data_IF_101907550447
#
_entry.id   IF_101907550447
#
_cell.length_a   1.000
_cell.length_b   1.000
_cell.length_c   1.000
_cell.angle_alpha   90.00
_cell.angle_beta   90.00
_cell.angle_gamma   90.00
#
_symmetry.space_group_name_H-M   'P 1'
#
loop_
_entity.id
_entity.type
_entity.pdbx_description
1 polymer ?
#
# COMPACT_ATOMS: atom_id res chain seq x y z
N UNK A 1 -2.51 -19.43 -18.07
CA UNK A 1 -1.42 -18.92 -17.37
C UNK A 1 -1.41 -19.91 -15.66
N UNK A 2 -0.60 -20.49 -15.68
CA UNK A 2 -0.49 -21.49 -13.86
C UNK A 2 -0.19 -20.11 -13.08
N UNK A 3 -1.21 -20.31 -12.49
CA UNK A 3 -1.09 -19.35 -11.02
C UNK A 3 -1.01 -20.13 -9.82
N UNK A 4 0.11 -19.52 -8.99
CA UNK A 4 0.22 -20.13 -7.59
C UNK A 4 -0.11 -18.96 -6.97
N UNK A 5 -1.54 -19.44 -6.04
CA UNK A 5 -2.76 -18.57 -5.31
C UNK A 5 -1.70 -18.02 -4.03
N UNK A 6 -1.91 -16.91 -3.52
CA UNK A 6 -1.63 -16.82 -2.15
C UNK A 6 -2.73 -17.04 -1.58
N UNK A 7 -2.65 -18.68 -0.87
CA UNK A 7 -3.36 -18.91 -0.10
C UNK A 7 -3.56 -18.49 1.65
N UNK A 8 -3.76 -16.89 1.13
CA UNK A 8 -4.45 -16.18 2.56
C UNK A 8 -5.78 -16.21 2.73
N UNK A 9 -6.28 -16.72 3.76
CA UNK A 9 -7.98 -16.46 4.44
C UNK A 9 -7.99 -15.05 4.41
N UNK A 10 -7.43 -14.31 4.73
CA UNK A 10 -7.57 -13.07 5.05
C UNK A 10 -7.37 -12.00 3.83
N UNK A 11 -6.94 -12.48 3.11
CA UNK A 11 -7.34 -10.85 1.97
C UNK A 11 -7.96 -11.32 0.40
N UNK A 12 -9.75 -11.35 0.82
CA UNK A 12 -10.46 -12.12 0.10
C UNK A 12 -10.12 -11.18 -1.60
N UNK A 13 -9.89 -10.23 -1.33
CA UNK A 13 -9.49 -8.74 -2.26
C UNK A 13 -8.89 -9.36 -3.32
N UNK A 14 -7.74 -9.94 -2.93
CA UNK A 14 -6.39 -10.60 -3.51
C UNK A 14 -7.13 -12.14 -4.44
N UNK A 15 -7.86 -12.36 -3.30
CA UNK A 15 -8.25 -13.83 -4.63
C UNK A 15 -9.40 -13.63 -5.53
N UNK A 16 -9.65 -12.66 -5.73
CA UNK A 16 -10.29 -11.66 -6.76
C UNK A 16 -9.60 -11.82 -7.84
N UNK A 17 -8.53 -11.08 -7.47
CA UNK A 17 -7.20 -10.50 -8.84
C UNK A 17 -6.61 -12.16 -9.44
N UNK A 18 -6.61 -12.77 -8.69
CA UNK A 18 -5.84 -14.35 -8.63
C UNK A 18 -7.09 -15.11 -9.76
N UNK A 19 -7.82 -14.88 -9.42
CA UNK A 19 -9.54 -15.67 -10.83
C UNK A 19 -8.82 -14.85 -11.69
N UNK A 20 -9.34 -13.76 -11.78
CA UNK A 20 -8.86 -12.78 -13.23
C UNK A 20 -7.52 -13.26 -14.06
N UNK A 21 -6.89 -13.20 -13.25
CA UNK A 21 -5.42 -13.12 -13.53
C UNK A 21 -5.20 -14.85 -14.45
N UNK A 22 -5.87 -15.52 -13.88
CA UNK A 22 -6.05 -17.36 -14.45
C UNK A 22 -6.48 -17.10 -16.08
N UNK A 23 -7.51 -15.69 -16.17
CA UNK A 23 -8.03 -16.31 -17.32
C UNK A 23 -6.77 -15.96 -18.62
N UNK A 24 -6.10 -15.48 -17.94
CA UNK A 24 -4.83 -14.88 -18.71
C UNK A 24 -4.51 -16.00 -19.98
N UNK A 25 -4.20 -16.14 -21.35
CA UNK A 25 -3.91 -17.19 -21.59
C UNK A 25 -2.57 -16.77 -22.36
N UNK A 26 -1.64 -17.44 -21.08
CA UNK A 26 -0.25 -17.09 -21.37
C UNK A 26 0.58 -18.32 -20.69
N UNK A 27 1.97 -18.59 -21.00
CA UNK A 27 2.96 -19.54 -20.62
C UNK A 27 3.75 -19.66 -19.93
N UNK A 28 3.66 -20.15 -18.64
CA UNK A 28 4.86 -19.52 -17.76
C UNK A 28 3.97 -20.16 -16.02
N UNK A 29 4.70 -19.81 -14.94
CA UNK A 29 4.24 -19.89 -14.11
C UNK A 29 4.17 -18.24 -13.02
N UNK A 30 2.83 -17.75 -12.68
CA UNK A 30 2.98 -16.98 -12.37
C UNK A 30 2.70 -16.97 -10.95
N UNK A 31 3.91 -16.37 -10.04
CA UNK A 31 3.70 -15.98 -8.35
C UNK A 31 3.22 -14.76 -8.04
N UNK A 32 1.41 -14.81 -7.82
CA UNK A 32 0.50 -13.63 -7.80
C UNK A 32 1.31 -13.03 -6.18
N UNK A 33 2.59 -13.52 -5.03
CA UNK A 33 2.36 -12.68 -4.03
C UNK A 33 3.83 -13.92 -3.82
N UNK A 34 4.88 -13.29 -4.27
CA UNK A 34 6.06 -14.02 -4.32
C UNK A 34 6.73 -13.92 -2.33
N UNK A 35 6.33 -12.82 -1.26
CA UNK A 35 6.96 -13.30 0.08
C UNK A 35 5.34 -14.33 0.80
N UNK A 36 4.86 -14.35 0.03
CA UNK A 36 3.98 -15.10 0.76
C UNK A 36 4.16 -16.66 0.18
N UNK A 37 4.61 -16.77 -0.84
CA UNK A 37 4.98 -18.25 -2.14
C UNK A 37 6.48 -18.62 -1.01
N UNK A 38 7.07 -18.07 -0.97
CA UNK A 38 8.66 -18.18 -1.44
C UNK A 38 8.95 -18.50 0.24
N UNK A 39 7.67 -17.43 1.18
CA UNK A 39 7.75 -18.14 2.71
C UNK A 39 7.49 -19.55 3.22
N UNK A 40 6.78 -20.34 2.48
CA UNK A 40 5.87 -21.55 2.41
C UNK A 40 6.54 -22.64 1.57
N UNK A 41 7.38 -22.58 0.83
CA UNK A 41 8.18 -23.46 0.17
C UNK A 41 8.96 -23.84 0.57
N UNK A 42 9.76 -25.32 0.04
CA UNK A 42 11.20 -25.62 0.85
C UNK A 42 11.73 -25.89 -0.78
N UNK A 43 11.32 -25.75 -1.50
CA UNK A 43 11.87 -26.08 -3.06
C UNK A 43 12.14 -24.85 -3.97
N UNK A 44 13.25 -24.56 -4.67
CA UNK A 44 13.48 -23.71 -5.49
C UNK A 44 12.21 -24.02 -6.82
N UNK A 45 11.76 -23.04 -7.15
CA UNK A 45 11.12 -23.14 -8.44
C UNK A 45 12.17 -23.65 -10.03
N UNK A 46 12.07 -23.92 -10.58
CA UNK A 46 12.86 -24.53 -11.90
C UNK A 46 12.48 -25.09 -13.29
N UNK A 47 11.18 -24.15 -13.13
CA UNK A 47 10.99 -23.95 -14.61
C UNK A 47 10.19 -22.26 -14.83
N UNK A 48 10.52 -22.39 -15.70
CA UNK A 48 10.06 -20.34 -16.24
C UNK A 48 8.88 -19.46 -15.34
N UNK A 49 9.09 -18.57 -14.70
CA UNK A 49 8.44 -17.77 -14.02
C UNK A 49 8.17 -16.33 -13.69
N UNK A 50 7.38 -15.88 -13.29
CA UNK A 50 6.79 -14.58 -13.26
C UNK A 50 6.06 -14.10 -11.78
N UNK A 51 6.81 -13.33 -11.32
CA UNK A 51 6.01 -12.43 -9.77
C UNK A 51 5.75 -11.28 -9.28
N UNK A 52 5.13 -11.14 -8.59
CA UNK A 52 4.71 -9.67 -7.88
C UNK A 52 5.49 -9.58 -6.80
N UNK A 53 6.13 -8.40 -6.26
CA UNK A 53 6.38 -8.51 -5.04
C UNK A 53 5.76 -6.97 -4.18
N UNK A 54 5.23 -7.47 -3.03
CA UNK A 54 4.15 -6.75 -2.59
C UNK A 54 4.88 -5.83 -1.62
N UNK A 55 5.72 -6.26 -0.85
CA UNK A 55 6.14 -5.43 0.39
C UNK A 55 7.31 -4.45 0.08
N UNK A 56 7.12 -3.11 0.33
CA UNK A 56 8.76 -2.19 0.22
C UNK A 56 9.67 -3.08 0.76
N UNK A 57 11.16 -2.37 -0.08
CA UNK A 57 12.41 -2.81 0.30
C UNK A 57 12.88 -2.27 1.84
N UNK A 58 12.95 -2.95 2.66
CA UNK A 58 13.58 -2.38 3.91
C UNK A 58 12.44 -2.58 4.79
N UNK A 59 11.34 -2.71 4.85
CA UNK A 59 10.21 -2.98 5.15
C UNK A 59 10.53 -3.65 6.96
N UNK A 60 11.38 -4.74 6.98
CA UNK A 60 12.22 -5.48 8.43
C UNK A 60 12.48 -4.15 9.00
N UNK A 61 12.95 -3.36 8.76
CA UNK A 61 13.60 -1.92 9.70
C UNK A 61 12.40 -1.32 10.80
N UNK A 62 11.39 -1.97 10.31
CA UNK A 62 9.78 -0.99 10.65
C UNK A 62 8.76 -2.41 10.94
N UNK A 63 9.15 -3.35 11.41
CA UNK A 63 8.35 -4.73 11.80
C UNK A 63 8.96 -5.36 12.84
N UNK A 64 7.95 -5.31 13.74
CA UNK A 64 8.26 -6.00 15.28
C UNK A 64 8.14 -7.61 15.19
N UNK A 65 8.06 -7.66 13.54
CA UNK A 65 7.81 -9.51 13.45
C UNK A 65 8.91 -9.78 12.30
N UNK A 66 9.60 -9.01 12.41
CA UNK A 66 10.90 -9.14 11.70
C UNK A 66 11.34 -10.17 11.94
N UNK A 67 11.57 -11.23 11.44
CA UNK A 67 13.00 -12.68 11.99
C UNK A 67 13.96 -12.47 10.35
N UNK A 68 14.86 -13.02 10.31
CA UNK A 68 15.92 -13.50 9.28
C UNK A 68 14.92 -14.26 8.20
N UNK A 69 14.36 -14.61 8.40
CA UNK A 69 13.67 -15.77 7.76
C UNK A 69 12.37 -15.43 6.54
N UNK A 70 11.77 -13.85 6.97
CA UNK A 70 11.17 -13.55 6.49
C UNK A 70 10.84 -12.45 5.31
N UNK A 71 12.26 -12.02 4.98
CA UNK A 71 12.78 -11.46 4.12
C UNK A 71 12.89 -12.47 2.55
N UNK A 72 12.10 -11.78 1.94
CA UNK A 72 12.28 -12.36 0.79
C UNK A 72 13.82 -12.31 -0.07
N UNK A 73 14.03 -11.70 -0.01
CA UNK A 73 15.37 -11.65 -0.93
C UNK A 73 16.68 -12.12 -0.08
N UNK A 74 16.52 -12.73 1.22
CA UNK A 74 17.42 -13.31 2.39
C UNK A 74 17.03 -14.93 2.15
N UNK A 75 15.74 -15.09 1.54
CA UNK A 75 15.38 -16.94 1.23
C UNK A 75 16.25 -17.06 0.02
N UNK A 76 17.14 -18.32 0.73
CA UNK A 76 17.94 -18.90 -0.42
C UNK A 76 17.17 -19.72 -1.31
N UNK A 77 15.85 -20.08 -0.81
CA UNK A 77 14.61 -21.07 -2.24
C UNK A 77 14.54 -19.55 -3.45
N UNK A 78 13.97 -18.49 -2.89
CA UNK A 78 13.89 -17.09 -3.55
C UNK A 78 15.14 -16.98 -4.37
N UNK A 79 16.28 -17.38 -3.94
CA UNK A 79 17.61 -16.74 -4.42
C UNK A 79 17.76 -17.55 -5.48
N UNK A 80 17.71 -19.20 -5.27
CA UNK A 80 18.14 -20.13 -6.19
C UNK A 80 16.93 -20.37 -7.60
N UNK A 81 15.59 -19.70 -6.77
CA UNK A 81 14.43 -19.88 -8.13
C UNK A 81 14.92 -18.70 -9.21
N UNK A 82 15.64 -17.31 -8.40
CA UNK A 82 15.82 -16.11 -9.70
C UNK A 82 16.40 -16.63 -10.76
N UNK A 83 17.44 -17.40 -11.23
CA UNK A 83 17.62 -18.00 -11.96
C UNK A 83 17.12 -18.41 -13.35
N UNK A 84 15.80 -18.50 -13.04
CA UNK A 84 14.53 -18.83 -13.99
C UNK A 84 13.55 -17.94 -13.84
N UNK A 85 13.48 -17.24 -13.19
CA UNK A 85 12.82 -15.97 -13.11
C UNK A 85 12.92 -14.91 -14.71
N UNK A 86 12.15 -14.65 -15.51
CA UNK A 86 12.11 -13.94 -16.89
C UNK A 86 11.91 -12.74 -16.27
N UNK A 87 10.94 -12.14 -15.25
CA UNK A 87 10.34 -10.73 -14.95
C UNK A 87 10.07 -10.89 -13.38
N UNK A 88 10.04 -9.62 -12.93
CA UNK A 88 9.58 -9.27 -11.49
C UNK A 88 8.80 -7.62 -11.40
N UNK A 89 7.54 -7.78 -11.41
CA UNK A 89 6.59 -6.85 -11.16
C UNK A 89 6.57 -6.20 -9.45
N UNK A 90 6.68 -5.15 -9.45
CA UNK A 90 6.68 -3.97 -8.24
C UNK A 90 5.07 -3.22 -8.27
N UNK A 91 4.54 -3.11 -6.82
CA UNK A 91 3.91 -2.66 -6.94
C UNK A 91 3.33 -1.03 -6.68
N UNK A 92 4.40 -0.21 -6.79
CA UNK A 92 4.84 0.88 -6.82
C UNK A 92 5.94 1.33 -7.76
N UNK A 93 6.25 2.59 -8.42
CA UNK A 93 7.27 3.07 -9.64
C UNK A 93 8.35 3.14 -8.46
N UNK A 94 8.49 3.65 -7.18
CA UNK A 94 9.73 3.90 -6.60
C UNK A 94 10.05 2.57 -6.11
N UNK A 95 9.69 1.27 -5.97
CA UNK A 95 10.11 -0.09 -5.77
C UNK A 95 11.21 -0.59 -6.61
N UNK A 96 11.10 0.15 -7.77
CA UNK A 96 11.71 -0.45 -9.00
C UNK A 96 13.12 -0.60 -9.09
N UNK A 97 13.76 0.68 -8.79
CA UNK A 97 15.51 0.46 -8.25
C UNK A 97 15.83 0.46 -7.41
N UNK A 98 15.34 0.13 -5.91
CA UNK A 98 15.72 -0.32 -5.35
C UNK A 98 15.58 -2.42 -4.84
N UNK A 99 14.33 -2.35 -6.07
CA UNK A 99 14.45 -3.89 -6.35
C UNK A 99 15.63 -4.42 -6.84
N UNK A 100 16.40 -3.84 -8.24
CA UNK A 100 17.35 -3.82 -9.60
C UNK A 100 18.58 -4.06 -8.19
N UNK A 101 18.46 -2.82 -7.36
CA UNK A 101 19.81 -3.17 -6.60
C UNK A 101 20.11 -4.06 -5.95
N UNK A 102 18.95 -4.62 -4.86
CA UNK A 102 18.89 -5.96 -4.42
C UNK A 102 19.14 -7.26 -5.27
N UNK A 103 18.27 -7.15 -6.50
CA UNK A 103 19.09 -8.48 -7.38
C UNK A 103 20.34 -8.55 -8.38
N UNK A 104 20.83 -7.30 -8.11
CA UNK A 104 22.45 -6.69 -8.69
C UNK A 104 23.10 -6.87 -8.04
N UNK A 105 23.09 -6.99 -5.96
CA UNK A 105 23.55 -7.73 -5.16
C UNK A 105 24.19 -8.86 -5.21
N UNK A 106 22.57 -9.59 -5.24
CA UNK A 106 23.07 -11.25 -5.50
C UNK A 106 23.26 -11.71 -6.71
N UNK A 107 23.66 -11.03 -7.67
CA UNK A 107 24.19 -11.56 -9.31
C UNK A 107 23.22 -11.54 -10.17
N UNK A 108 22.06 -10.82 -9.89
CA UNK A 108 20.91 -11.52 -11.14
C UNK A 108 20.47 -9.83 -11.99
N UNK A 109 20.40 -10.28 -13.25
CA UNK A 109 19.73 -8.75 -13.80
C UNK A 109 18.59 -9.56 -14.42
N UNK A 110 17.68 -9.36 -13.33
CA UNK A 110 15.91 -9.20 -14.10
C UNK A 110 15.14 -8.39 -14.02
N UNK A 111 14.62 -8.06 -14.98
CA UNK A 111 13.90 -6.72 -15.31
C UNK A 111 12.45 -6.52 -14.40
N UNK A 112 12.65 -5.30 -13.99
CA UNK A 112 11.63 -4.88 -12.78
C UNK A 112 10.48 -3.94 -13.47
N UNK A 113 9.69 -4.12 -13.81
CA UNK A 113 8.32 -2.99 -14.34
C UNK A 113 7.12 -2.67 -12.76
N UNK A 114 6.93 -2.05 -12.80
CA UNK A 114 5.54 -1.56 -11.87
C UNK A 114 4.03 -2.13 -11.92
N UNK A 115 3.15 -2.28 -11.37
CA UNK A 115 1.80 -2.26 -11.75
C UNK A 115 1.15 -1.55 -10.71
N UNK A 116 -0.07 -1.12 -10.84
CA UNK A 116 -0.79 -0.04 -9.74
C UNK A 116 -1.82 -0.90 -9.44
N UNK A 117 -1.32 -1.44 -7.91
CA UNK A 117 -2.56 -2.16 -7.08
C UNK A 117 -3.94 -1.78 -7.08
N UNK A 118 -5.09 -3.03 -8.10
CA UNK A 118 -6.39 -2.78 -7.83
C UNK A 118 -6.86 -2.91 -6.75
N UNK A 119 -8.32 -2.01 -7.15
CA UNK A 119 -9.29 -2.18 -5.66
C UNK A 119 -10.61 -2.06 -6.82
N UNK A 120 -11.35 -3.17 -5.58
CA UNK A 120 -12.58 -3.45 -6.10
C UNK A 120 -13.44 -2.16 -5.61
N UNK A 121 -14.37 -1.91 -6.78
CA UNK A 121 -15.42 -0.66 -7.22
C UNK A 121 -15.81 -0.62 -5.73
N UNK A 122 -16.14 0.68 -5.36
CA UNK A 122 -16.50 1.41 -3.61
C UNK A 122 -18.08 1.83 -4.15
N UNK A 123 -19.06 0.98 -2.69
CA UNK A 123 -20.86 1.74 -2.95
C UNK A 123 -20.86 2.86 -2.33
N UNK A 124 -19.77 3.64 -1.85
CA UNK A 124 -19.65 5.02 -1.40
C UNK A 124 -18.58 6.12 -1.91
N UNK A 125 -19.09 7.36 -1.39
CA UNK A 125 -18.20 7.91 -1.66
C UNK A 125 -18.43 9.88 -0.57
N UNK A 126 -17.12 10.16 -0.63
CA UNK A 126 -17.24 11.31 -0.09
C UNK A 126 -18.42 12.47 -0.41
N UNK A 127 -19.31 12.65 0.80
CA UNK A 127 -19.99 13.90 0.49
C UNK A 127 -19.71 15.02 1.15
N UNK A 128 -19.39 16.15 0.74
CA UNK A 128 -19.12 17.50 1.69
C UNK A 128 -19.84 18.06 2.29
N UNK A 129 -21.27 18.16 1.82
CA UNK A 129 -22.16 19.02 2.78
C UNK A 129 -22.17 17.99 3.91
N UNK A 130 -22.74 16.43 3.67
CA UNK A 130 -22.52 15.62 4.82
C UNK A 130 -21.22 16.12 6.23
N UNK A 131 -19.95 16.25 5.40
CA UNK A 131 -19.07 16.47 6.32
C UNK A 131 -19.06 17.69 6.86
N UNK A 132 -19.27 18.75 6.17
CA UNK A 132 -19.48 20.29 6.67
C UNK A 132 -20.69 20.67 7.48
N UNK A 133 -21.80 19.40 7.72
CA UNK A 133 -22.56 19.85 8.90
C UNK A 133 -22.62 18.27 9.70
N UNK A 134 -21.51 17.64 9.67
CA UNK A 134 -21.60 16.61 10.90
C UNK A 134 -20.72 17.27 12.21
N UNK A 135 -21.67 17.27 13.30
CA UNK A 135 -21.64 17.96 14.45
C UNK A 135 -20.39 17.03 15.03
N UNK A 136 -20.39 15.66 14.69
CA UNK A 136 -18.86 14.75 15.12
C UNK A 136 -18.08 14.42 14.21
N UNK A 137 -17.35 15.13 13.32
CA UNK A 137 -16.01 15.50 12.54
C UNK A 137 -15.27 14.38 13.39
N UNK A 138 -14.49 13.48 12.61
CA UNK A 138 -13.89 12.29 13.33
C UNK A 138 -12.49 12.53 12.08
N UNK A 139 -11.16 12.40 12.85
CA UNK A 139 -10.16 11.96 11.96
C UNK A 139 -9.78 10.43 12.24
N UNK A 140 -9.88 9.68 11.68
CA UNK A 140 -9.56 7.94 11.41
C UNK A 140 -8.24 7.46 11.52
N UNK A 141 -7.69 7.13 12.17
CA UNK A 141 -6.48 6.32 11.30
C UNK A 141 -6.63 5.02 11.37
N UNK A 142 -6.48 4.40 10.23
CA UNK A 142 -6.81 2.93 9.83
C UNK A 142 -5.84 2.47 9.49
N UNK A 143 -5.55 1.21 10.07
CA UNK A 143 -4.74 0.41 9.40
C UNK A 143 -3.09 0.39 10.69
N UNK A 144 -2.71 -0.49 10.27
CA UNK A 144 -1.44 -0.75 11.70
C UNK A 144 -0.02 -0.97 10.81
N UNK A 145 0.36 -1.67 9.89
CA UNK A 145 1.71 -2.51 9.46
C UNK A 145 2.31 -1.12 8.75
N UNK A 146 3.16 -0.43 8.96
CA UNK A 146 4.52 0.16 8.72
C UNK A 146 4.30 1.68 8.79
N UNK A 147 3.00 2.06 9.71
CA UNK A 147 2.53 2.68 9.99
C UNK A 147 2.92 3.50 11.73
N UNK A 148 3.18 4.76 11.48
CA UNK A 148 3.30 6.10 12.75
C UNK A 148 1.97 5.46 13.80
N UNK A 149 1.65 4.62 14.19
CA UNK A 149 0.08 4.71 14.97
C UNK A 149 0.38 5.49 16.12
N UNK A 150 1.60 6.06 16.78
CA UNK A 150 1.59 7.12 17.94
C UNK A 150 1.03 8.17 17.36
N UNK A 151 0.95 8.52 16.13
CA UNK A 151 1.00 10.23 15.09
C UNK A 151 -0.45 10.76 15.80
N UNK A 152 -1.61 9.34 15.30
CA UNK A 152 -3.15 10.21 15.92
C UNK A 152 -2.90 10.46 17.30
N UNK A 153 -2.27 9.66 18.24
CA UNK A 153 -2.56 9.84 19.27
C UNK A 153 -2.04 11.80 19.93
N UNK A 154 -0.55 12.24 19.18
CA UNK A 154 -0.13 13.20 19.14
C UNK A 154 -0.44 14.47 18.27
N UNK A 155 -1.68 13.98 17.88
CA UNK A 155 -2.30 15.13 16.80
C UNK A 155 -2.86 16.32 17.30
N UNK A 156 -2.92 16.96 17.19
CA UNK A 156 -3.67 18.12 18.00
C UNK A 156 -4.22 18.58 17.21
N UNK A 157 -5.88 18.46 17.31
CA UNK A 157 -7.07 19.26 16.52
C UNK A 157 -8.42 19.67 17.29
N UNK A 158 -7.53 20.16 18.47
CA UNK A 158 -8.51 20.63 19.38
C UNK A 158 -9.89 19.74 19.71
N UNK A 159 -10.87 20.74 19.96
CA UNK A 159 -12.13 19.70 20.40
C UNK A 159 -13.14 19.81 19.51
N UNK A 160 -12.70 20.47 18.08
CA UNK A 160 -13.54 20.58 16.66
C UNK A 160 -13.57 18.94 16.06
N UNK A 161 -12.42 18.59 16.35
CA UNK A 161 -12.59 16.57 15.67
C UNK A 161 -12.01 16.35 16.87
N UNK A 162 -13.28 15.01 16.99
CA UNK A 162 -12.51 13.46 17.39
C UNK A 162 -11.55 12.73 16.60
N UNK A 163 -10.94 12.13 17.16
CA UNK A 163 -9.45 11.24 17.23
C UNK A 163 -10.18 10.05 17.26
N UNK A 164 -9.73 8.80 16.44
CA UNK A 164 -10.37 7.60 16.57
C UNK A 164 -9.02 6.61 15.62
N UNK A 165 -8.78 5.06 16.44
CA UNK A 165 -7.68 4.38 15.22
C UNK A 165 -8.91 3.14 15.17
N UNK A 166 -8.20 2.07 14.53
CA UNK A 166 -8.63 1.31 14.02
C UNK A 166 -7.99 0.43 12.80
N UNK A 167 -7.85 -1.39 13.02
CA UNK A 167 -8.13 -1.86 14.70
C UNK A 167 -7.11 -1.32 15.69
N UNK A 168 -7.73 -1.20 16.65
CA UNK A 168 -7.32 -1.74 17.66
C UNK A 168 -7.03 -2.60 18.57
N UNK A 169 -6.15 -3.09 18.13
CA UNK A 169 -6.58 -4.84 18.63
C UNK A 169 -4.74 -5.16 19.33
N UNK A 170 -4.47 -6.21 20.00
CA UNK A 170 -3.17 -6.78 20.59
C UNK A 170 -2.17 -6.78 19.36
N UNK A 171 -2.16 -7.34 18.12
CA UNK A 171 -1.45 -6.44 16.98
C UNK A 171 -1.01 -5.27 17.16
N UNK A 172 -1.94 -4.06 17.18
CA UNK A 172 -1.95 -2.84 17.11
C UNK A 172 -1.39 -2.14 18.20
N UNK A 173 -1.74 -2.86 19.45
CA UNK A 173 -0.87 -2.81 20.90
C UNK A 173 0.80 -3.00 20.97
N UNK A 174 1.23 -3.90 20.15
CA UNK A 174 2.40 -4.08 19.88
C UNK A 174 3.33 -3.93 18.84
N UNK A 175 2.88 -3.20 17.94
CA UNK A 175 3.08 -2.29 16.64
C UNK A 175 3.11 -0.70 17.33
N UNK A 176 2.23 -0.41 18.05
CA UNK A 176 2.49 0.85 19.07
C UNK A 176 3.70 0.98 19.99
N UNK A 177 3.93 -0.06 20.83
CA UNK A 177 4.96 0.03 21.93
C UNK A 177 6.56 -0.14 21.01
N UNK A 178 6.00 -0.90 20.05
CA UNK A 178 7.81 -1.26 19.04
C UNK A 178 8.18 0.62 18.53
N UNK A 179 6.86 0.98 17.92
CA UNK A 179 7.09 2.05 16.77
C UNK A 179 7.43 3.52 18.16
N UNK A 180 6.71 3.44 19.31
CA UNK A 180 7.04 4.45 20.42
C UNK A 180 8.49 4.68 21.15
N UNK A 181 9.16 3.32 21.04
CA UNK A 181 10.44 3.09 21.66
C UNK A 181 11.43 3.04 20.50
N UNK A 182 10.85 2.53 19.18
CA UNK A 182 12.17 3.11 18.35
C UNK A 182 12.13 4.78 17.74
N UNK A 183 11.18 5.16 17.87
CA UNK A 183 10.97 6.99 17.83
C UNK A 183 11.11 7.59 18.94
N UNK A 184 11.55 7.09 20.54
CA UNK A 184 11.29 7.49 21.73
C UNK A 184 10.36 8.36 21.26
N UNK A 185 9.41 8.28 21.80
CA UNK A 185 7.94 8.71 21.28
C UNK A 185 7.38 8.62 23.15
N UNK A 186 6.96 9.18 23.93
CA UNK A 186 5.73 9.39 25.37
C UNK A 186 4.70 9.57 24.35
N UNK A 187 3.31 8.47 24.91
CA UNK A 187 2.17 8.84 25.21
C UNK A 187 1.98 9.06 26.10
N UNK A 188 1.24 10.33 26.76
CA UNK A 188 0.73 10.21 27.85
C UNK A 188 -0.41 9.60 28.49
N UNK A 189 -0.93 9.25 29.34
CA UNK A 189 -2.47 8.82 29.70
C UNK A 189 -3.33 9.70 29.26
N UNK A 190 -3.39 11.22 28.95
CA UNK A 190 -4.29 12.02 28.35
C UNK A 190 -4.62 11.95 27.12
N UNK A 191 -3.58 12.20 26.50
CA UNK A 191 -3.08 11.69 25.22
C UNK A 191 -3.77 9.78 24.36
N UNK A 192 -3.45 9.04 25.19
CA UNK A 192 -4.37 7.58 25.33
C UNK A 192 -5.83 7.40 25.46
N UNK A 193 -6.53 8.06 26.23
CA UNK A 193 -7.53 8.46 26.73
C UNK A 193 -8.23 9.52 25.27
N UNK A 194 -7.51 10.32 25.18
CA UNK A 194 -8.34 11.32 24.02
C UNK A 194 -8.65 10.38 22.15
N UNK A 195 -8.00 9.50 22.04
CA UNK A 195 -8.30 8.70 21.58
C UNK A 195 -9.58 7.34 21.01
N UNK A 196 -10.69 7.79 20.52
CA UNK A 196 -11.52 6.36 20.41
C UNK A 196 -10.61 5.12 19.72
N UNK A 197 -11.04 4.05 20.13
CA UNK A 197 -9.94 2.50 19.75
C UNK A 197 -11.15 1.54 19.81
N UNK A 198 -11.37 1.31 18.28
CA UNK A 198 -12.69 0.54 17.38
C UNK A 198 -11.43 -1.02 17.27
N UNK A 199 -11.89 -2.01 17.69
CA UNK A 199 -10.46 -3.13 17.33
C UNK A 199 -11.52 -3.63 15.70
N UNK A 200 -12.90 -3.55 15.47
CA UNK A 200 -13.41 -3.58 13.99
C UNK A 200 -15.30 -2.66 13.63
N UNK A 201 -14.98 -2.60 12.96
CA UNK A 201 -16.11 -2.22 12.50
C UNK A 201 -16.97 -3.18 11.33
N UNK A 202 -18.16 -3.44 11.23
CA UNK A 202 -18.86 -3.83 10.08
C UNK A 202 -18.37 -3.13 9.13
N UNK A 203 -18.94 -3.56 7.94
CA UNK A 203 -18.69 -3.38 6.48
C UNK A 203 -19.25 -1.53 5.84
N UNK A 204 -20.97 -1.63 6.63
CA UNK A 204 -21.97 -0.43 6.74
C UNK A 204 -20.94 0.91 7.73
N UNK A 205 -21.06 0.49 8.69
CA UNK A 205 -20.44 1.68 9.44
C UNK A 205 -18.86 2.05 9.34
N UNK A 206 -17.98 1.28 8.89
CA UNK A 206 -16.56 1.29 8.10
C UNK A 206 -16.75 2.32 6.87
N UNK A 207 -17.66 1.65 5.40
CA UNK A 207 -17.82 2.71 4.83
C UNK A 207 -18.45 4.17 4.60
N UNK A 208 -19.13 4.08 5.94
CA UNK A 208 -19.84 5.88 6.57
C UNK A 208 -18.46 6.36 7.38
N UNK A 209 -17.55 5.56 7.55
CA UNK A 209 -16.03 6.69 7.99
C UNK A 209 -15.92 7.20 6.96
N UNK A 210 -15.88 7.00 5.38
CA UNK A 210 -15.27 7.55 4.36
C UNK A 210 -16.09 8.96 3.82
N UNK A 211 -17.08 8.94 3.88
CA UNK A 211 -18.42 9.47 3.56
C UNK A 211 -18.76 11.09 4.27
N UNK A 212 -17.97 11.08 5.11
CA UNK A 212 -18.68 12.82 5.78
C UNK A 212 -17.59 12.85 7.31
N UNK A 213 -16.41 12.12 7.13
CA UNK A 213 -14.73 12.21 7.86
C UNK A 213 -13.43 12.40 6.92
N UNK A 214 -12.41 12.77 7.96
CA UNK A 214 -11.22 12.60 7.72
C UNK A 214 -10.07 11.33 7.59
N UNK A 215 -9.72 10.94 6.87
CA UNK A 215 -9.00 10.10 6.71
C UNK A 215 -7.12 10.11 7.22
N UNK A 216 -6.45 9.65 8.18
CA UNK A 216 -5.21 9.96 8.97
C UNK A 216 -4.75 9.08 8.21
N UNK A 217 -3.30 9.07 7.68
CA UNK A 217 -1.81 8.16 7.52
C UNK A 217 -0.86 8.84 7.66
N UNK A 218 -0.01 8.52 8.72
CA UNK A 218 1.62 8.74 9.32
C UNK A 218 2.02 7.19 8.71
N UNK A 219 3.01 7.01 7.70
CA UNK A 219 3.93 5.82 7.20
C UNK A 219 5.10 5.78 7.34
N UNK A 220 6.07 5.04 7.54
CA UNK A 220 7.60 4.38 7.57
C UNK A 220 7.80 4.76 6.39
N UNK A 221 7.09 3.41 5.57
CA UNK A 221 7.50 2.84 4.47
C UNK A 221 5.68 2.64 4.11
N UNK A 222 5.52 2.79 2.72
CA UNK A 222 4.32 2.29 1.56
C UNK A 222 4.65 1.66 0.48
N UNK A 223 4.14 0.58 -0.34
CA UNK A 223 4.17 0.51 -1.72
C UNK A 223 2.75 1.13 -2.42
N UNK A 224 1.69 0.60 -1.68
CA UNK A 224 0.43 1.21 -2.07
C UNK A 224 -0.31 0.29 -0.39
N UNK A 225 -1.24 1.00 -0.06
CA UNK A 225 -2.72 0.39 0.81
C UNK A 225 -4.13 0.52 0.75
N UNK A 226 -4.72 -0.13 1.20
CA UNK A 226 -6.15 -0.28 1.01
C UNK A 226 -6.92 1.43 1.09
N UNK A 227 -6.43 1.60 2.26
CA UNK A 227 -6.91 2.89 2.97
C UNK A 227 -6.47 4.21 2.49
N UNK A 228 -5.63 4.41 1.93
CA UNK A 228 -5.26 5.28 0.63
C UNK A 228 -6.25 4.79 -0.73
N UNK A 229 -5.74 4.13 -1.32
CA UNK A 229 -6.86 3.46 -2.21
C UNK A 229 -8.45 3.62 -2.18
N UNK A 230 -8.86 3.49 -0.91
CA UNK A 230 -10.20 3.77 -0.86
C UNK A 230 -10.57 5.25 -0.60
N UNK A 231 -10.13 5.83 0.12
CA UNK A 231 -9.62 7.20 0.65
C UNK A 231 -9.71 7.82 -1.51
N UNK A 232 -8.88 7.24 -2.26
CA UNK A 232 -8.26 8.30 -3.14
C UNK A 232 -9.90 7.80 -4.15
N UNK A 233 -10.18 6.19 -4.19
CA UNK A 233 -11.80 5.95 -4.65
C UNK A 233 -13.02 6.55 -4.52
N UNK A 234 -13.20 6.90 -3.63
CA UNK A 234 -14.11 7.75 -2.85
C UNK A 234 -13.97 9.17 -2.54
N UNK A 235 -12.56 9.46 -2.97
CA UNK A 235 -12.63 11.40 -2.87
C UNK A 235 -12.41 11.48 -1.74
N UNK A 236 -12.49 10.42 -0.75
CA UNK A 236 -12.26 10.80 0.41
C UNK A 236 -11.00 11.88 1.13
N UNK A 237 -11.29 13.17 1.19
CA UNK A 237 -9.89 13.83 1.92
C UNK A 237 -8.81 13.30 2.61
N UNK A 238 -7.52 12.77 2.83
CA UNK A 238 -6.66 12.27 3.63
C UNK A 238 -5.95 12.74 3.73
N UNK A 239 -5.18 13.18 5.36
CA UNK A 239 -4.19 13.58 5.72
C UNK A 239 -3.06 12.56 5.65
N UNK A 240 -1.93 13.09 4.57
CA UNK A 240 -1.17 12.46 4.56
C UNK A 240 0.60 12.83 4.94
N UNK A 241 1.12 12.49 5.71
CA UNK A 241 3.07 12.62 5.57
C UNK A 241 3.06 12.36 4.06
N UNK A 242 4.18 13.70 3.31
CA UNK A 242 4.90 13.65 2.36
C UNK A 242 5.90 12.64 1.99
N UNK A 243 5.25 11.50 1.80
CA UNK A 243 5.61 10.08 1.01
C UNK A 243 6.09 9.89 -0.60
N UNK A 244 7.15 9.56 -0.82
CA UNK A 244 7.45 9.76 -2.69
C UNK A 244 6.49 8.75 -2.86
N UNK A 245 5.50 7.59 -2.33
CA UNK A 245 4.71 7.03 -3.20
C UNK A 245 3.34 7.64 -3.27
N UNK A 246 2.87 8.50 -2.22
CA UNK A 246 2.41 9.52 -2.65
C UNK A 246 1.95 10.42 -3.45
N UNK A 247 3.27 11.30 -3.30
CA UNK A 247 3.52 11.93 -4.64
C UNK A 247 3.59 11.46 -6.17
N UNK A 248 4.28 10.32 -6.19
CA UNK A 248 4.11 9.69 -7.57
C UNK A 248 2.60 9.25 -7.77
N UNK A 249 2.06 8.60 -6.44
CA UNK A 249 0.59 8.88 -7.25
C UNK A 249 -0.88 9.72 -7.48
N UNK A 250 -0.50 10.88 -7.04
CA UNK A 250 -1.45 12.05 -6.78
C UNK A 250 -0.96 13.30 -6.69
N UNK A 251 0.45 13.35 -7.24
CA UNK A 251 1.08 14.67 -7.34
C UNK A 251 1.47 15.13 -6.23
N UNK A 252 2.40 16.54 -6.61
CA UNK A 252 3.02 17.18 -5.20
C UNK A 252 1.97 17.91 -4.58
N UNK A 253 0.87 18.45 -5.16
CA UNK A 253 0.49 19.66 -5.25
C UNK A 253 -0.80 19.24 -4.40
N UNK A 254 -1.43 18.29 -4.01
CA UNK A 254 -2.01 17.53 -3.10
C UNK A 254 -2.33 18.41 -2.15
N UNK A 255 -3.41 19.16 -1.61
CA UNK A 255 -3.72 20.04 -0.44
C UNK A 255 -3.58 19.81 0.75
N UNK A 256 -3.64 17.71 1.17
CA UNK A 256 -3.46 17.32 2.50
C UNK A 256 -1.94 16.92 2.89
N UNK A 257 -1.12 17.20 1.69
CA UNK A 257 0.26 16.95 2.43
C UNK A 257 0.65 17.35 3.45
N UNK A 258 1.32 16.95 4.74
CA UNK A 258 2.43 17.50 5.52
C UNK A 258 3.15 17.46 6.24
N UNK A 259 4.40 17.72 6.72
CA UNK A 259 5.46 17.80 6.55
C UNK A 259 5.80 17.66 8.28
N UNK A 260 4.88 17.99 9.08
CA UNK A 260 4.71 18.09 10.57
C UNK A 260 3.56 17.82 10.89
N UNK A 261 3.25 16.91 11.95
CA UNK A 261 1.81 16.97 13.02
C UNK A 261 1.37 18.61 12.88
N UNK A 262 2.49 19.31 12.97
CA UNK A 262 1.49 20.53 13.48
C UNK A 262 0.74 21.15 12.12
N UNK A 263 1.29 20.93 10.94
CA UNK A 263 0.88 21.73 9.42
C UNK A 263 -0.50 21.22 10.08
N UNK A 264 -0.89 20.08 10.32
CA UNK A 264 -2.31 19.41 9.77
C UNK A 264 -3.48 20.56 10.40
N UNK A 265 -3.22 21.10 11.75
CA UNK A 265 -4.05 21.54 11.94
C UNK A 265 -4.67 23.09 11.50
N UNK A 266 -3.95 23.79 10.53
CA UNK A 266 -3.85 24.56 9.48
C UNK A 266 -4.64 24.22 8.54
N UNK A 267 -4.54 23.04 8.18
CA UNK A 267 -5.76 21.98 7.28
C UNK A 267 -7.01 22.03 7.56
N UNK A 268 -6.99 21.43 8.74
CA UNK A 268 -8.67 20.82 9.14
C UNK A 268 -9.49 21.74 9.45
N UNK A 269 -9.31 22.91 10.18
CA UNK A 269 -9.42 24.08 10.35
C UNK A 269 -10.60 24.93 9.34
N UNK A 270 -10.01 25.06 8.37
CA UNK A 270 -10.50 25.42 6.85
C UNK A 270 -11.43 24.71 6.19
N UNK A 271 -12.60 24.38 6.35
CA UNK A 271 -13.36 23.73 5.47
C UNK A 271 -12.99 23.64 3.90
N UNK A 272 -12.56 24.19 3.89
CA UNK A 272 -12.22 25.16 2.41
C UNK A 272 -11.38 24.32 1.78
N UNK A 273 -9.92 24.12 2.82
CA UNK A 273 -9.29 23.22 2.47
C UNK A 273 -9.40 21.25 2.26
N UNK A 274 -10.59 21.50 2.97
CA UNK A 274 -11.21 19.97 2.62
C UNK A 274 -11.93 19.83 1.37
N UNK A 275 -12.98 21.02 0.72
CA UNK A 275 -13.11 20.77 -0.30
C UNK A 275 -12.06 21.23 -1.62
N UNK A 276 -10.88 21.59 -0.99
CA UNK A 276 -9.80 21.81 -2.44
C UNK A 276 -9.01 20.34 -2.37
N UNK A 277 -9.32 19.35 -1.59
CA UNK A 277 -8.43 18.34 -1.05
C UNK A 277 -9.53 17.20 -1.76
N UNK A 278 -10.78 17.15 -1.63
CA UNK A 278 -11.51 16.49 -2.06
C UNK A 278 -11.85 16.79 -3.81
N UNK A 279 -11.61 17.77 -4.07
CA UNK A 279 -12.22 18.32 -5.52
C UNK A 279 -10.53 17.96 -6.14
N UNK A 280 -9.42 17.88 -5.59
CA UNK A 280 -8.19 17.35 -6.26
C UNK A 280 -8.16 16.04 -6.59
N UNK A 281 -8.61 15.11 -5.47
CA UNK A 281 -9.18 13.85 -5.62
C UNK A 281 -9.68 13.13 -6.93
N UNK A 282 -11.37 13.91 -7.03
CA UNK A 282 -11.88 13.67 -8.02
C UNK A 282 -11.50 13.69 -9.50
N UNK A 283 -10.42 14.40 -9.13
CA UNK A 283 -9.44 14.75 -11.03
C UNK A 283 -8.30 13.85 -11.11
N UNK A 284 -8.10 12.53 -10.51
CA UNK A 284 -7.43 12.33 -10.54
C UNK A 284 -7.90 10.90 -11.72
N UNK A 285 -7.02 10.27 -12.49
CA UNK A 285 -7.81 9.47 -13.08
C UNK A 285 -7.43 8.37 -12.20
N UNK A 286 -8.59 7.63 -11.94
CA UNK A 286 -8.59 6.20 -10.83
C UNK A 286 -9.06 4.80 -11.61
N UNK A 287 -8.74 5.31 -13.42
CA UNK A 287 -9.18 3.85 -14.22
C UNK A 287 -7.86 2.85 -13.77
N UNK A 288 -6.24 3.27 -13.90
CA UNK A 288 -5.33 2.70 -13.32
C UNK A 288 -5.22 1.65 -12.21
N UNK A 289 -6.25 2.18 -10.69
CA UNK A 289 -6.72 0.73 -10.26
C UNK A 289 -7.40 0.24 -9.99
N UNK A 290 -8.36 0.12 -11.57
CA UNK A 290 -9.43 -1.22 -11.93
C UNK A 290 -8.26 -2.57 -11.73
N UNK A 291 -9.52 -3.48 -11.70
CA UNK A 291 -8.96 -4.84 -11.56
C UNK A 291 -8.93 -5.39 -12.73
N UNK A 292 -9.96 -4.80 -14.01
CA UNK A 292 -9.79 -4.47 -15.33
C UNK A 292 -8.66 -4.31 -16.02
N UNK A 293 -8.19 -2.80 -15.70
CA UNK A 293 -7.09 -2.22 -15.83
C UNK A 293 -5.77 -2.99 -15.16
N UNK A 294 -5.71 -3.38 -14.10
CA UNK A 294 -4.98 -4.20 -13.82
C UNK A 294 -4.24 -5.51 -14.29
N UNK A 295 -5.75 -6.23 -14.95
CA UNK A 295 -5.48 -7.81 -15.78
C UNK A 295 -4.67 -7.56 -17.05
N UNK A 296 -5.46 -5.87 -17.57
CA UNK A 296 -5.12 -6.28 -19.08
C UNK A 296 -3.46 -5.58 -19.49
N UNK A 297 -3.23 -4.73 -17.66
CA UNK A 297 -1.55 -3.88 -17.67
C UNK A 297 -0.74 -5.75 -17.25
N UNK A 298 -1.42 -6.45 -16.56
CA UNK A 298 -0.04 -7.74 -16.54
C UNK A 298 -0.30 -8.25 -17.92
N UNK A 299 -1.40 -8.62 -18.63
CA UNK A 299 -1.33 -9.14 -19.72
C UNK A 299 -0.19 -8.74 -20.73
N UNK A 300 -0.52 -7.39 -21.34
CA UNK A 300 -0.09 -6.62 -21.64
C UNK A 300 1.61 -6.72 -21.63
N UNK A 301 1.92 -6.19 -20.20
CA UNK A 301 3.91 -6.22 -20.19
C UNK A 301 3.81 -7.91 -20.22
N UNK A 302 3.52 -8.70 -19.83
CA UNK A 302 3.85 -10.05 -20.38
C UNK A 302 4.25 -10.07 -21.26
N UNK A 303 3.10 -10.29 -22.47
CA UNK A 303 3.45 -10.26 -23.56
C UNK A 303 4.00 -9.35 -24.38
N UNK A 304 4.21 -8.28 -24.16
CA UNK A 304 5.36 -7.27 -24.52
C UNK A 304 6.70 -7.86 -24.00
N UNK A 305 6.89 -8.06 -22.99
CA UNK A 305 8.52 -8.75 -22.80
C UNK A 305 8.37 -10.04 -23.38
N UNK A 306 7.96 -10.99 -23.33
CA UNK A 306 7.92 -12.05 -24.20
C UNK A 306 8.15 -12.40 -25.53
N UNK A 307 7.98 -11.68 -26.49
CA UNK A 307 7.95 -11.00 -28.05
C UNK A 307 8.98 -10.24 -28.00
N UNK A 308 10.09 -9.64 -27.05
CA UNK A 308 11.23 -9.12 -27.49
C UNK A 308 12.20 -9.79 -27.80
N UNK A 309 13.24 -9.52 -28.47
CA UNK A 309 14.17 -10.29 -28.77
C UNK A 309 15.27 -10.21 -28.15
N UNK A 310 16.21 -10.86 -28.46
CA UNK A 310 17.50 -11.24 -27.21
C UNK A 310 18.13 -9.64 -27.19
N UNK A 311 18.28 -8.85 -28.15
CA UNK A 311 18.83 -7.60 -28.40
C UNK A 311 17.96 -6.32 -27.18
N UNK A 312 16.75 -6.80 -27.62
CA UNK A 312 15.84 -5.77 -26.96
C UNK A 312 15.65 -5.63 -25.16
N UNK A 313 15.49 -7.42 -25.08
CA UNK A 313 15.53 -7.66 -23.46
C UNK A 313 17.22 -6.95 -23.17
N UNK A 314 17.95 -7.27 -23.74
CA UNK A 314 19.53 -7.23 -23.31
C UNK A 314 19.63 -5.08 -23.15
N UNK A 315 19.07 -4.39 -24.08
CA UNK A 315 18.63 -2.76 -23.76
C UNK A 315 17.92 -2.41 -23.07
N UNK A 316 16.89 -3.02 -22.70
CA UNK A 316 15.75 -3.05 -21.41
C UNK A 316 16.41 -2.79 -20.45
N UNK A 317 17.32 -4.15 -19.67
CA UNK A 317 17.74 -4.33 -18.71
C UNK A 317 18.84 -3.33 -18.76
N UNK A 318 19.70 -2.61 -19.70
CA UNK A 318 20.84 -1.54 -19.89
C UNK A 318 20.65 -0.01 -19.94
N UNK A 319 19.23 -0.15 -20.30
CA UNK A 319 18.47 1.21 -19.94
C UNK A 319 17.95 1.54 -18.51
N UNK A 320 17.92 0.42 -17.91
CA UNK A 320 16.56 0.54 -16.62
C UNK A 320 17.69 0.53 -15.69
N UNK A 321 18.97 0.77 -15.99
CA UNK A 321 20.06 0.93 -14.88
C UNK A 321 20.72 2.18 -15.34
#
# INVERSE_FOLDING_TARGET
MKIVEATINEHNNWKTVENELKKIDFEGLFISFCELYFNKVNSPVQETWYGIIHNPCEWEKYSPWYDNNTNLFDLKVFHESLQFCKLLFVMSKTQIEPVKELLKKKGYKIPVINLYHPINKLNFSFDFEKYKNNPNKTIYSIGNWLRKQYSIFKLNCDTKFTKAILPFNERTKNELSFYTNMDNIVISEEELKSVIKFEKLDDFNYHKLFESNLIFLDVYLTTINNTFLESLISNTPILLNRHEEYVDLIGETYPLFYDSLDDIKYFIFNDENILNAHNYLKKIDKKRFTLDYFVKDVQSKLHFFCNLNDKDKKLLLETSY
#
